data_IF_567166284755
#
_entry.id   IF_567166284755
#
_cell.length_a   1.000
_cell.length_b   1.000
_cell.length_c   1.000
_cell.angle_alpha   90.00
_cell.angle_beta   90.00
_cell.angle_gamma   90.00
#
_symmetry.space_group_name_H-M   'P 1'
#
loop_
_entity.id
_entity.type
_entity.pdbx_description
1 polymer ?
#
# COMPACT_ATOMS: atom_id res chain seq x y z
N UNK A 1 -2.71 -7.13 21.25
CA UNK A 1 -2.43 -6.09 20.13
C UNK A 1 -0.93 -5.59 20.37
N UNK A 2 0.17 -5.76 20.61
CA UNK A 2 0.87 -4.68 20.60
C UNK A 2 2.50 -3.64 19.78
N UNK A 3 1.54 -4.10 18.46
CA UNK A 3 1.98 -3.33 17.82
C UNK A 3 2.07 -1.47 17.62
N UNK A 4 1.52 -1.30 18.30
CA UNK A 4 1.17 0.52 18.46
C UNK A 4 2.12 1.04 19.65
N UNK A 5 2.32 -0.19 20.57
CA UNK A 5 3.13 0.78 22.15
C UNK A 5 3.95 1.20 22.04
N UNK A 6 3.96 2.37 22.85
CA UNK A 6 5.50 3.70 22.73
C UNK A 6 5.08 4.52 21.08
N UNK A 7 4.48 4.59 20.16
CA UNK A 7 3.93 5.00 19.38
C UNK A 7 3.61 6.86 19.91
N UNK A 8 4.13 7.84 19.33
CA UNK A 8 3.71 9.00 19.74
C UNK A 8 2.37 9.28 19.34
N UNK A 9 1.88 8.89 18.38
CA UNK A 9 0.66 9.52 17.50
C UNK A 9 -0.04 8.28 18.38
N UNK A 10 -1.68 8.61 18.00
CA UNK A 10 -2.55 7.61 18.12
C UNK A 10 -2.46 6.56 16.75
N UNK A 11 -2.96 5.22 17.24
CA UNK A 11 -3.25 4.07 16.19
C UNK A 11 -4.03 4.59 15.60
N UNK A 12 -5.03 5.38 15.59
CA UNK A 12 -6.45 5.89 14.55
C UNK A 12 -5.65 6.75 13.56
N UNK A 13 -4.73 7.15 13.78
CA UNK A 13 -4.25 8.86 13.31
C UNK A 13 -3.07 7.76 12.36
N UNK A 14 -2.28 7.18 12.63
CA UNK A 14 -0.92 5.67 11.96
C UNK A 14 -1.79 5.37 10.97
N UNK A 15 -3.45 4.55 11.43
CA UNK A 15 -4.41 3.94 10.54
C UNK A 15 -4.32 4.37 9.13
N UNK A 16 -4.73 5.87 9.46
CA UNK A 16 -5.61 6.58 8.65
C UNK A 16 -4.52 7.33 7.69
N UNK A 17 -3.15 7.79 7.94
CA UNK A 17 -1.81 8.09 7.28
C UNK A 17 -1.93 6.55 6.34
N UNK A 18 -1.32 5.84 6.77
CA UNK A 18 -0.97 4.67 6.06
C UNK A 18 -2.07 3.95 5.38
N UNK A 19 -3.36 4.04 5.72
CA UNK A 19 -4.84 3.62 4.74
C UNK A 19 -4.70 4.62 3.25
N UNK A 20 -4.33 6.15 3.66
CA UNK A 20 -4.41 7.51 2.80
C UNK A 20 -3.51 6.33 1.63
N UNK A 21 -2.19 6.15 2.00
CA UNK A 21 -1.25 6.30 0.97
C UNK A 21 -1.27 4.73 0.14
N UNK A 22 -1.40 3.84 1.22
CA UNK A 22 -2.29 2.54 0.21
C UNK A 22 -2.88 2.92 -0.48
N UNK A 23 -4.21 3.11 -0.17
CA UNK A 23 -5.82 2.98 -1.18
C UNK A 23 -5.38 4.24 -2.18
N UNK A 24 -4.87 5.46 -2.35
CA UNK A 24 -4.77 6.72 -3.19
C UNK A 24 -3.11 6.91 -3.69
N UNK A 25 -2.84 7.46 -4.60
CA UNK A 25 -1.94 7.87 -5.83
C UNK A 25 -0.97 8.91 -4.86
N UNK A 26 -1.46 9.52 -3.95
CA UNK A 26 -0.88 10.42 -2.84
C UNK A 26 0.50 10.27 -2.63
N UNK A 27 1.50 11.00 -2.32
CA UNK A 27 2.86 10.79 -1.97
C UNK A 27 2.67 11.15 -0.28
N UNK A 28 3.93 11.16 0.51
CA UNK A 28 4.18 11.17 1.95
C UNK A 28 3.89 12.72 2.42
N UNK A 29 4.07 13.81 1.50
CA UNK A 29 3.89 14.71 1.61
C UNK A 29 2.76 15.26 1.59
N UNK A 30 1.57 14.60 0.30
CA UNK A 30 0.45 15.01 0.13
C UNK A 30 -0.26 14.56 1.47
N UNK A 31 0.23 13.20 2.11
CA UNK A 31 -0.61 12.63 3.72
C UNK A 31 -0.32 13.60 4.80
N UNK A 32 1.13 13.85 4.99
CA UNK A 32 1.99 14.97 5.61
C UNK A 32 0.59 16.23 5.47
N UNK A 33 0.07 16.87 4.85
CA UNK A 33 -0.53 17.75 4.38
C UNK A 33 -2.34 17.69 4.77
N UNK A 34 -2.82 16.49 4.51
CA UNK A 34 -3.83 16.17 4.32
C UNK A 34 -4.53 15.93 6.19
N UNK A 35 -3.11 15.54 6.48
CA UNK A 35 -3.64 15.54 8.31
C UNK A 35 -3.14 16.81 8.77
N UNK A 36 -2.61 17.80 8.22
CA UNK A 36 -2.16 18.98 8.68
C UNK A 36 -3.85 19.84 9.10
N UNK A 37 -4.02 20.06 8.20
CA UNK A 37 -5.64 20.36 7.56
C UNK A 37 -6.50 19.77 8.71
N UNK A 38 -6.00 18.50 9.17
CA UNK A 38 -7.16 18.07 10.20
C UNK A 38 -6.55 18.43 11.58
N UNK A 39 -5.32 19.32 11.58
CA UNK A 39 -5.02 19.43 12.69
C UNK A 39 -3.98 18.85 13.58
N UNK A 40 -3.52 17.72 12.85
CA UNK A 40 -1.93 16.66 13.59
C UNK A 40 -1.52 17.30 12.05
N UNK A 41 0.06 18.08 12.75
CA UNK A 41 1.13 17.78 12.24
C UNK A 41 1.99 17.07 12.63
N UNK A 42 2.48 16.48 11.12
CA UNK A 42 3.22 15.27 11.18
C UNK A 42 4.06 15.11 10.07
N UNK A 43 5.78 15.32 9.90
CA UNK A 43 6.54 15.27 8.98
C UNK A 43 6.23 13.98 8.20
N UNK A 44 6.60 14.19 6.77
CA UNK A 44 6.31 13.78 6.16
C UNK A 44 7.41 11.74 5.97
N UNK A 45 9.06 12.36 6.61
CA UNK A 45 9.78 11.37 7.18
C UNK A 45 9.09 10.13 8.33
N UNK A 46 8.02 11.06 8.62
CA UNK A 46 7.38 9.99 10.03
C UNK A 46 6.32 9.12 9.51
N UNK A 47 5.68 9.64 8.15
CA UNK A 47 4.19 8.87 7.21
C UNK A 47 5.29 7.93 7.05
N UNK A 48 6.86 7.58 6.15
CA UNK A 48 7.33 6.85 5.58
C UNK A 48 7.13 5.64 6.40
N UNK A 49 8.11 6.04 7.71
CA UNK A 49 8.57 5.38 9.11
C UNK A 49 7.13 4.70 9.13
N UNK A 50 5.82 5.02 9.54
CA UNK A 50 4.88 4.38 9.59
C UNK A 50 4.31 3.33 8.51
N UNK A 51 4.32 3.38 6.77
CA UNK A 51 4.26 2.72 6.26
C UNK A 51 5.31 1.72 5.45
N UNK A 52 6.27 1.95 5.77
CA UNK A 52 7.66 0.81 6.15
C UNK A 52 6.99 -0.53 7.00
N UNK A 53 6.58 0.08 8.48
CA UNK A 53 6.52 -0.82 9.18
C UNK A 53 5.25 -1.46 8.96
N UNK A 54 4.07 -0.29 8.52
CA UNK A 54 2.80 -1.50 8.86
C UNK A 54 2.01 -1.65 7.37
N UNK A 55 2.91 -1.30 6.40
CA UNK A 55 2.47 -1.32 4.80
C UNK A 55 2.51 -2.75 4.94
N UNK A 56 3.10 -4.28 5.04
CA UNK A 56 3.50 -4.93 4.77
C UNK A 56 2.35 -5.83 5.67
N UNK A 57 1.89 -5.67 6.91
CA UNK A 57 0.88 -6.20 7.82
C UNK A 57 -0.91 -5.42 7.42
N UNK A 58 -0.84 -4.46 6.95
CA UNK A 58 -1.84 -4.39 6.23
C UNK A 58 -2.27 -5.25 5.29
N UNK A 59 -0.96 -5.22 4.31
CA UNK A 59 -1.04 -5.98 2.49
C UNK A 59 -1.25 -7.15 3.44
N UNK A 60 -0.69 -8.20 4.45
CA UNK A 60 -1.33 -9.82 4.72
C UNK A 60 -2.44 -9.32 5.12
N UNK A 61 -3.20 -8.90 5.56
CA UNK A 61 -4.08 -8.51 6.55
C UNK A 61 -5.69 -8.52 4.76
N UNK A 62 -5.40 -7.35 3.98
CA UNK A 62 -5.99 -7.15 3.07
C UNK A 62 -5.81 -8.33 1.81
N UNK A 63 -4.58 -9.70 1.85
CA UNK A 63 -4.09 -10.74 1.02
C UNK A 63 -5.30 -11.44 1.58
N UNK A 64 -5.39 -11.73 2.87
CA UNK A 64 -6.27 -12.48 3.73
C UNK A 64 -7.86 -12.14 3.71
N UNK A 65 -8.30 -11.27 3.26
CA UNK A 65 -9.72 -11.05 3.74
C UNK A 65 -10.30 -11.16 1.81
N UNK A 66 -9.25 -10.56 1.13
CA UNK A 66 -9.70 -11.02 -0.70
C UNK A 66 -9.32 -12.05 -1.23
N UNK A 67 -9.09 -13.76 -0.20
CA UNK A 67 -9.10 -14.93 -0.87
C UNK A 67 -10.07 -15.90 -1.34
N UNK A 68 -11.15 -14.88 -1.65
CA UNK A 68 -12.45 -15.51 -2.59
C UNK A 68 -11.74 -15.58 -3.80
N UNK A 69 -11.80 -16.94 -4.58
CA UNK A 69 -11.31 -16.84 -6.27
C UNK A 69 -12.79 -16.80 -6.48
N UNK A 70 -12.12 -16.05 -7.49
CA UNK A 70 -13.62 -15.43 -8.17
C UNK A 70 -12.96 -17.05 -9.80
N UNK A 71 -14.44 -17.49 -10.42
CA UNK A 71 -14.28 -18.17 -11.49
C UNK A 71 -13.27 -17.79 -12.80
N UNK A 72 -13.05 -16.60 -12.76
CA UNK A 72 -12.72 -16.15 -13.56
C UNK A 72 -11.58 -14.79 -13.09
N UNK A 73 -10.13 -14.83 -13.64
CA UNK A 73 -9.44 -14.41 -13.35
C UNK A 73 -8.37 -13.46 -14.77
N UNK A 74 -7.87 -12.00 -14.71
CA UNK A 74 -7.09 -12.10 -16.09
C UNK A 74 -5.82 -11.46 -15.40
N UNK A 75 -4.67 -11.39 -16.35
CA UNK A 75 -3.41 -11.02 -15.87
C UNK A 75 -3.20 -10.17 -16.34
N UNK A 76 -2.55 -8.80 -16.09
CA UNK A 76 -2.01 -7.37 -16.49
C UNK A 76 -0.55 -7.66 -16.24
N UNK A 77 -0.11 -7.54 -17.06
CA UNK A 77 1.21 -7.40 -17.26
C UNK A 77 1.67 -5.45 -17.41
N UNK A 78 2.49 -4.69 -16.69
CA UNK A 78 2.65 -3.26 -16.75
C UNK A 78 4.09 -3.39 -16.70
N UNK A 79 4.92 -2.34 -17.48
CA UNK A 79 6.13 -2.05 -16.84
C UNK A 79 6.22 -0.88 -16.00
N UNK A 80 7.00 -0.83 -15.18
CA UNK A 80 7.29 0.19 -14.13
C UNK A 80 8.76 0.77 -13.19
N UNK A 81 9.44 1.96 -13.71
CA UNK A 81 10.70 2.23 -13.14
C UNK A 81 10.37 2.26 -11.81
N UNK A 82 11.44 1.25 -10.92
CA UNK A 82 11.47 1.23 -9.50
C UNK A 82 13.41 1.17 -9.73
N UNK A 83 13.29 2.22 -8.80
CA UNK A 83 14.91 2.42 -8.42
C UNK A 83 16.04 3.16 -9.76
N UNK A 84 15.46 3.76 -10.96
CA UNK A 84 15.89 3.56 -12.28
C UNK A 84 15.97 2.16 -13.27
N UNK A 85 15.49 1.03 -12.64
CA UNK A 85 15.42 -0.34 -13.28
C UNK A 85 14.56 0.09 -13.62
N UNK A 86 14.01 -0.80 -14.72
CA UNK A 86 12.54 -1.54 -15.15
C UNK A 86 12.47 -2.23 -14.62
N UNK A 87 11.17 -2.82 -14.47
CA UNK A 87 10.72 -4.05 -13.81
C UNK A 87 9.14 -4.53 -13.99
N UNK A 88 9.09 -5.57 -14.09
CA UNK A 88 7.15 -6.16 -14.54
C UNK A 88 6.23 -5.92 -13.36
N UNK A 89 5.71 -5.60 -13.49
CA UNK A 89 4.34 -5.41 -12.59
C UNK A 89 3.97 -6.43 -13.19
N UNK A 90 2.89 -7.34 -12.72
CA UNK A 90 1.74 -8.58 -12.82
C UNK A 90 0.66 -8.53 -12.03
N UNK A 91 -0.67 -7.94 -12.05
CA UNK A 91 -1.68 -7.64 -11.40
C UNK A 91 -2.42 -8.86 -11.84
N UNK A 92 -3.04 -9.84 -10.86
CA UNK A 92 -4.29 -10.83 -10.88
C UNK A 92 -5.40 -9.85 -10.64
N UNK A 93 -6.55 -9.76 -11.82
CA UNK A 93 -7.49 -8.68 -11.89
C UNK A 93 -8.77 -9.93 -11.99
N UNK A 94 -10.03 -9.56 -11.19
CA UNK A 94 -11.17 -10.20 -11.49
C UNK A 94 -12.26 -9.85 -12.85
N UNK A 95 -12.99 -10.42 -12.77
CA UNK A 95 -14.05 -9.53 -14.22
C UNK A 95 -14.33 -8.24 -13.45
N UNK A 96 -14.29 -8.06 -12.64
CA UNK A 96 -15.41 -6.54 -11.76
C UNK A 96 -14.26 -5.47 -11.67
N UNK A 97 -12.61 -5.77 -12.23
CA UNK A 97 -11.78 -5.23 -12.64
C UNK A 97 -11.02 -5.09 -10.69
N UNK A 98 -11.37 -5.74 -10.01
CA UNK A 98 -10.55 -5.68 -8.94
C UNK A 98 -9.49 -6.74 -8.50
N UNK A 99 -8.39 -6.06 -8.20
CA UNK A 99 -6.96 -6.97 -7.63
C UNK A 99 -6.77 -7.59 -6.61
N UNK A 100 -6.55 -8.80 -7.49
CA UNK A 100 -6.78 -10.25 -6.62
C UNK A 100 -5.35 -10.33 -6.00
N UNK A 101 -4.09 -10.14 -6.53
CA UNK A 101 -2.96 -10.67 -6.28
C UNK A 101 -1.51 -9.44 -6.91
N UNK A 102 -0.35 -9.39 -6.28
CA UNK A 102 0.50 -8.46 -7.38
C UNK A 102 1.74 -9.07 -7.07
N UNK A 103 2.56 -8.77 -8.17
CA UNK A 103 3.79 -9.71 -8.04
C UNK A 103 4.72 -8.49 -9.00
N UNK A 104 5.79 -7.98 -8.51
CA UNK A 104 7.06 -7.39 -9.15
C UNK A 104 8.10 -8.53 -9.03
N UNK A 105 8.78 -8.15 -10.67
CA UNK A 105 10.04 -8.76 -10.95
C UNK A 105 10.97 -7.63 -11.86
N UNK A 106 12.26 -8.48 -12.16
CA UNK A 106 13.21 -7.90 -12.48
C UNK A 106 13.20 -7.95 -14.31
N UNK A 107 12.60 -9.34 -14.09
CA UNK A 107 12.77 -9.77 -15.56
C UNK A 107 11.75 -10.27 -16.29
N UNK A 108 11.12 -10.32 -17.20
CA UNK A 108 10.30 -11.22 -17.82
C UNK A 108 10.31 -12.42 -17.82
N UNK A 109 9.13 -13.34 -17.17
CA UNK A 109 9.12 -14.94 -17.73
C UNK A 109 8.98 -14.78 -18.90
N UNK A 110 9.58 -16.27 -19.16
CA UNK A 110 8.90 -16.58 -20.43
C UNK A 110 8.44 -17.85 -19.66
#
# INVERSE_FOLDING_TARGET
MRYFKGKQFKKDIILIAVGYYCRFSLSYRDVSEILKERGVSVHPTTIMRWIHEYGNLIYQIWKKKNKSAHLAWHLDETYIKVKREWCYLYRAIDQEGYTLDIQLRKTRNH
#
